data_IF_130604740296
#
_entry.id   IF_130604740296
#
_cell.length_a   1.000
_cell.length_b   1.000
_cell.length_c   1.000
_cell.angle_alpha   90.00
_cell.angle_beta   90.00
_cell.angle_gamma   90.00
#
_symmetry.space_group_name_H-M   'P 1'
#
loop_
_entity.id
_entity.type
_entity.pdbx_description
1 polymer ?
#
# COMPACT_ATOMS: atom_id res chain seq x y z
N UNK A 1 51.16 -31.51 -16.24
CA UNK A 1 50.83 -32.05 -14.89
C UNK A 1 50.65 -30.51 -14.39
N UNK A 2 49.78 -29.41 -14.99
CA UNK A 2 49.78 -28.42 -13.91
C UNK A 2 48.03 -28.34 -14.12
N UNK A 3 47.79 -27.93 -12.26
CA UNK A 3 46.47 -27.90 -11.84
C UNK A 3 45.82 -26.46 -11.89
N UNK A 4 44.90 -25.59 -12.97
CA UNK A 4 44.43 -24.59 -12.77
C UNK A 4 43.21 -24.65 -12.03
N UNK A 5 43.92 -24.22 -10.60
CA UNK A 5 42.06 -23.83 -10.00
C UNK A 5 41.67 -23.08 -10.41
N UNK A 6 40.10 -23.42 -11.03
CA UNK A 6 39.14 -22.41 -11.50
C UNK A 6 38.62 -22.17 -9.85
N UNK A 7 38.55 -20.54 -9.30
CA UNK A 7 38.08 -19.87 -8.49
C UNK A 7 36.61 -19.67 -9.11
N UNK A 8 35.22 -20.62 -8.58
CA UNK A 8 34.06 -20.45 -8.73
C UNK A 8 33.80 -19.02 -8.20
N UNK A 9 33.88 -17.68 -8.60
CA UNK A 9 33.20 -17.07 -8.13
C UNK A 9 31.79 -16.91 -8.27
N UNK A 10 31.06 -17.27 -7.60
CA UNK A 10 29.65 -17.10 -7.59
C UNK A 10 29.36 -15.52 -7.65
N UNK A 11 28.72 -15.25 -8.62
CA UNK A 11 28.04 -14.14 -8.63
C UNK A 11 26.86 -13.57 -8.12
N UNK A 12 27.21 -12.79 -7.06
CA UNK A 12 25.66 -12.59 -5.98
C UNK A 12 25.01 -11.58 -7.13
N UNK A 13 24.10 -11.85 -7.62
CA UNK A 13 23.36 -10.85 -8.35
C UNK A 13 22.51 -9.95 -7.05
N UNK A 14 23.56 -8.58 -7.26
CA UNK A 14 23.48 -7.62 -6.11
C UNK A 14 22.44 -6.98 -6.93
N UNK A 15 20.99 -7.56 -6.11
CA UNK A 15 19.69 -6.62 -6.65
C UNK A 15 19.98 -4.86 -6.66
N UNK A 16 19.98 -4.57 -7.41
CA UNK A 16 20.56 -2.76 -7.73
C UNK A 16 19.02 -2.48 -6.64
N UNK A 17 19.69 -1.60 -5.58
CA UNK A 17 18.95 -0.92 -4.46
C UNK A 17 18.15 0.30 -5.33
N UNK A 18 16.67 -0.14 -4.86
CA UNK A 18 16.18 0.95 -5.39
C UNK A 18 16.31 2.68 -4.73
N UNK A 19 16.51 3.65 -5.47
CA UNK A 19 16.95 4.79 -5.78
C UNK A 19 15.94 5.93 -5.66
N UNK A 20 15.73 6.78 -4.80
CA UNK A 20 15.37 7.53 -4.03
C UNK A 20 15.44 8.72 -4.51
N UNK A 21 14.91 9.80 -4.81
CA UNK A 21 14.86 11.39 -5.17
C UNK A 21 13.60 12.12 -4.04
N UNK A 22 15.06 13.06 -3.21
CA UNK A 22 14.41 13.02 -1.58
C UNK A 22 14.17 14.49 -1.89
N UNK A 23 13.00 15.32 -1.14
CA UNK A 23 12.57 16.72 -1.62
C UNK A 23 11.99 17.25 0.19
N UNK A 24 12.38 18.05 1.06
CA UNK A 24 12.20 18.38 1.95
C UNK A 24 11.08 19.46 1.89
N UNK A 25 9.48 19.19 2.11
CA UNK A 25 8.72 19.81 2.15
C UNK A 25 8.03 20.72 2.59
N UNK A 26 8.31 21.00 4.26
CA UNK A 26 8.39 22.27 4.72
C UNK A 26 9.51 22.96 5.25
N UNK A 27 9.55 24.04 6.00
CA UNK A 27 10.95 24.98 6.23
C UNK A 27 10.14 25.68 7.58
N UNK A 28 10.40 25.57 8.06
CA UNK A 28 10.60 26.46 9.29
C UNK A 28 11.04 26.77 10.48
N UNK A 29 11.51 27.90 11.01
CA UNK A 29 12.06 28.08 12.52
C UNK A 29 11.24 28.22 13.40
N UNK A 30 11.32 27.17 14.83
CA UNK A 30 10.23 27.72 15.91
C UNK A 30 8.86 26.28 15.10
N UNK A 31 8.54 25.53 14.38
CA UNK A 31 7.77 24.72 14.50
C UNK A 31 8.14 23.26 14.74
N UNK A 32 7.33 22.46 14.78
CA UNK A 32 7.48 21.03 14.82
C UNK A 32 6.52 20.09 13.71
N UNK A 33 6.81 19.61 13.23
CA UNK A 33 6.03 18.95 11.94
C UNK A 33 6.49 17.94 12.12
N UNK A 34 5.17 16.78 12.37
CA UNK A 34 5.47 15.17 12.09
C UNK A 34 4.16 14.49 11.99
N UNK A 35 3.61 12.87 11.63
CA UNK A 35 2.58 12.54 12.05
C UNK A 35 2.18 13.01 10.30
N UNK A 36 2.64 12.27 8.54
CA UNK A 36 2.44 12.77 8.34
C UNK A 36 2.20 11.82 7.24
N UNK A 37 0.49 11.76 6.49
CA UNK A 37 0.11 10.98 6.25
C UNK A 37 0.35 11.20 4.33
N UNK A 38 0.25 10.43 2.93
CA UNK A 38 0.38 10.61 2.00
C UNK A 38 -0.71 10.10 0.91
N UNK A 39 -1.27 10.86 0.11
CA UNK A 39 -2.67 10.19 -0.80
C UNK A 39 -2.12 11.17 -2.56
N UNK A 40 -2.47 10.43 -3.47
CA UNK A 40 -2.53 10.64 -4.54
C UNK A 40 -3.58 10.96 -5.14
N UNK A 41 -3.86 12.59 -6.12
CA UNK A 41 -4.79 12.32 -6.90
C UNK A 41 -5.06 12.08 -7.85
N UNK A 42 -5.82 11.86 -8.74
CA UNK A 42 -6.46 11.20 -10.06
C UNK A 42 -5.20 11.73 -11.02
N UNK A 43 -4.49 12.69 -11.08
CA UNK A 43 -3.90 13.31 -11.92
C UNK A 43 -2.38 12.60 -11.55
N UNK A 44 -1.91 11.93 -10.28
CA UNK A 44 -0.99 11.35 -9.39
C UNK A 44 0.05 12.66 -8.57
N UNK A 45 -0.71 14.00 -8.60
CA UNK A 45 -0.46 15.16 -7.65
C UNK A 45 0.02 14.54 -6.40
N UNK A 46 0.65 14.95 -5.51
CA UNK A 46 0.62 14.67 -4.54
C UNK A 46 0.29 15.10 -2.78
N UNK A 47 -0.67 15.00 -2.13
CA UNK A 47 -1.13 15.13 -1.07
C UNK A 47 -0.41 15.13 -0.09
N UNK A 48 -0.10 16.00 1.24
CA UNK A 48 0.75 15.68 2.83
C UNK A 48 -0.32 16.31 3.53
N UNK A 49 -0.86 15.50 4.55
CA UNK A 49 -1.11 15.86 5.42
C UNK A 49 -0.06 15.85 6.85
N UNK A 50 -0.22 16.49 7.60
CA UNK A 50 0.68 16.24 8.93
C UNK A 50 0.36 17.47 9.90
N UNK A 51 0.79 17.02 11.23
CA UNK A 51 0.56 18.12 12.56
C UNK A 51 1.88 18.74 12.49
N UNK A 52 1.09 20.37 12.70
CA UNK A 52 2.68 21.39 13.51
C UNK A 52 2.18 21.72 14.31
N UNK A 53 2.94 21.62 15.61
CA UNK A 53 3.15 21.81 16.53
C UNK A 53 3.66 23.50 16.88
N UNK A 54 3.19 24.56 17.49
CA UNK A 54 3.31 25.55 17.76
C UNK A 54 3.59 26.28 18.63
N UNK A 55 4.36 26.74 19.69
CA UNK A 55 4.17 27.54 21.12
C UNK A 55 2.79 27.83 21.61
N UNK A 56 1.51 28.26 20.76
CA UNK A 56 0.45 29.02 20.84
C UNK A 56 -0.60 28.07 20.35
N UNK A 57 -0.64 27.13 19.37
CA UNK A 57 -1.33 26.30 19.31
C UNK A 57 -0.86 25.58 17.73
N UNK A 58 -1.40 24.20 18.06
CA UNK A 58 -1.07 22.84 17.40
C UNK A 58 -2.00 22.98 15.98
N UNK A 59 -1.91 23.01 14.91
CA UNK A 59 -2.69 22.41 13.84
C UNK A 59 -2.57 21.47 12.49
N UNK A 60 -3.62 21.23 12.31
CA UNK A 60 -3.58 20.07 11.13
C UNK A 60 -3.28 20.69 9.87
N UNK A 61 -2.45 20.26 8.87
CA UNK A 61 -1.46 21.13 7.87
C UNK A 61 -1.81 20.58 6.27
N UNK A 62 -1.80 21.02 5.33
CA UNK A 62 -1.93 19.85 4.00
C UNK A 62 -1.06 20.63 2.87
N UNK A 63 0.02 20.10 2.58
CA UNK A 63 1.08 20.14 1.12
C UNK A 63 0.53 19.25 0.33
N UNK A 64 0.31 20.22 -1.02
CA UNK A 64 0.45 19.69 -2.39
C UNK A 64 1.30 20.25 -3.19
N UNK A 65 1.97 19.08 -4.11
CA UNK A 65 2.74 19.29 -4.98
C UNK A 65 1.77 20.03 -6.46
N UNK A 66 0.59 19.73 -6.35
CA UNK A 66 -0.11 20.02 -7.89
C UNK A 66 -0.12 21.00 -8.94
N UNK A 67 0.78 22.04 -7.69
CA UNK A 67 0.93 23.42 -8.86
C UNK A 67 2.69 23.08 -9.55
N UNK A 68 3.15 22.18 -9.00
CA UNK A 68 4.48 21.98 -9.29
C UNK A 68 5.44 22.64 -8.27
N UNK A 69 4.73 22.87 -7.62
CA UNK A 69 5.98 23.29 -6.07
C UNK A 69 5.22 23.03 -4.66
N UNK A 70 5.67 23.23 -3.81
CA UNK A 70 4.66 22.68 -2.89
C UNK A 70 3.90 24.16 -2.21
N UNK A 71 2.62 23.92 -2.09
CA UNK A 71 1.83 24.85 -1.66
C UNK A 71 1.37 24.29 -0.25
N UNK A 72 1.12 24.55 1.18
CA UNK A 72 0.60 24.38 2.09
C UNK A 72 -0.53 25.58 2.55
N UNK A 73 -1.14 24.64 3.03
CA UNK A 73 -2.56 25.36 3.43
C UNK A 73 -2.91 24.59 5.40
N UNK A 74 -3.44 26.01 5.82
CA UNK A 74 -4.13 25.02 7.26
C UNK A 74 -5.46 24.65 7.06
N UNK A 75 -5.85 23.85 7.42
CA UNK A 75 -6.91 22.43 7.92
C UNK A 75 -7.83 23.04 8.68
N UNK A 76 -7.03 22.96 10.14
CA UNK A 76 -7.97 23.45 11.37
C UNK A 76 -6.95 23.10 12.44
N UNK A 77 -7.21 24.52 13.56
CA UNK A 77 -6.32 24.48 14.68
C UNK A 77 -6.55 23.48 15.43
N UNK A 78 -6.34 23.48 16.70
CA UNK A 78 -6.35 22.32 17.71
C UNK A 78 -6.79 21.35 16.98
N UNK A 79 -6.48 20.60 16.29
CA UNK A 79 -6.95 19.28 15.67
C UNK A 79 -5.84 18.44 15.83
N UNK A 80 -6.32 17.18 16.18
CA UNK A 80 -5.34 15.49 16.33
C UNK A 80 -5.59 14.74 14.87
N UNK A 81 -5.62 13.42 15.46
CA UNK A 81 -5.24 12.41 14.44
C UNK A 81 -6.36 12.46 13.33
N UNK A 82 -5.54 12.31 11.79
CA UNK A 82 -6.54 12.45 10.79
C UNK A 82 -6.53 11.45 9.76
N UNK A 83 -7.29 11.57 9.10
CA UNK A 83 -7.02 10.22 7.61
C UNK A 83 -7.32 11.23 6.45
N UNK A 84 -7.11 10.80 5.50
CA UNK A 84 -7.27 12.07 4.39
C UNK A 84 -7.24 10.99 2.66
N UNK A 85 -8.13 11.37 1.70
CA UNK A 85 -8.25 11.07 0.50
C UNK A 85 -8.83 12.18 -0.55
N UNK A 86 -8.53 11.59 -1.92
CA UNK A 86 -8.88 12.50 -2.80
C UNK A 86 -10.27 12.06 -3.84
N UNK A 87 -11.43 13.23 -4.11
CA UNK A 87 -11.89 12.93 -4.67
C UNK A 87 -11.50 13.11 -6.38
N UNK A 88 -12.12 12.29 -7.49
CA UNK A 88 -11.87 12.58 -8.71
C UNK A 88 -11.84 13.31 -9.56
N UNK A 89 -11.98 14.57 -8.87
CA UNK A 89 -11.66 16.12 -9.49
C UNK A 89 -10.01 16.27 -8.54
N UNK A 90 -9.73 15.21 -7.77
CA UNK A 90 -8.40 15.92 -6.65
C UNK A 90 -8.65 16.96 -5.58
N UNK A 91 -9.86 17.24 -5.37
CA UNK A 91 -10.25 17.86 -4.25
C UNK A 91 -9.90 16.77 -2.76
N UNK A 92 -9.33 17.33 -1.62
CA UNK A 92 -8.88 16.61 -0.45
C UNK A 92 -10.05 16.89 0.39
N UNK A 93 -10.29 15.65 0.87
CA UNK A 93 -11.01 15.50 1.75
C UNK A 93 -10.43 14.83 3.03
N UNK A 94 -10.48 14.89 4.43
CA UNK A 94 -10.07 14.96 5.71
C UNK A 94 -10.62 14.92 6.94
N UNK A 95 -10.39 12.96 7.41
CA UNK A 95 -11.04 13.27 8.56
C UNK A 95 -10.35 13.38 9.32
N UNK A 96 -11.17 14.03 10.55
CA UNK A 96 -10.05 14.65 11.51
C UNK A 96 -10.48 14.26 13.23
N UNK A 97 -10.28 14.12 13.88
CA UNK A 97 -10.60 14.83 15.30
C UNK A 97 -10.21 16.07 16.03
N UNK A 98 -10.91 16.68 16.98
CA UNK A 98 -10.09 17.75 17.40
C UNK A 98 -9.12 17.37 18.53
N UNK A 99 -8.09 18.30 18.47
CA UNK A 99 -7.32 17.89 20.39
C UNK A 99 -7.89 17.63 21.15
N UNK A 100 -7.38 16.18 22.30
CA UNK A 100 -7.49 16.12 23.31
C UNK A 100 -7.23 17.16 24.44
N UNK A 101 -8.24 17.61 25.17
CA UNK A 101 -7.92 18.36 26.26
C UNK A 101 -8.42 17.37 27.45
N UNK A 102 -7.85 17.44 28.23
CA UNK A 102 -8.79 16.64 29.45
C UNK A 102 -9.65 16.62 29.58
N UNK A 103 -10.31 17.87 29.76
CA UNK A 103 -11.83 18.52 29.57
C UNK A 103 -12.47 18.85 28.84
N UNK A 104 -12.05 18.23 27.41
CA UNK A 104 -12.84 18.74 26.19
C UNK A 104 -13.58 17.41 25.50
N UNK A 105 -14.55 17.45 24.97
CA UNK A 105 -15.11 16.35 23.81
C UNK A 105 -14.32 16.02 22.84
N UNK A 106 -13.79 14.89 22.75
CA UNK A 106 -13.36 14.83 20.77
C UNK A 106 -14.10 14.27 20.51
N UNK A 107 -14.48 14.82 19.11
CA UNK A 107 -15.38 15.04 18.06
C UNK A 107 -15.12 14.48 16.61
N UNK A 108 -15.76 13.82 15.98
CA UNK A 108 -14.97 14.03 14.44
C UNK A 108 -15.46 14.52 13.46
N UNK A 109 -14.84 15.44 13.07
CA UNK A 109 -14.92 16.23 11.41
C UNK A 109 -14.43 15.57 10.55
N UNK A 110 -15.03 16.36 9.34
CA UNK A 110 -14.97 16.38 7.99
C UNK A 110 -14.29 17.78 7.13
N UNK A 111 -13.24 17.93 6.73
CA UNK A 111 -13.06 18.99 6.11
C UNK A 111 -12.51 18.56 4.59
N UNK A 112 -13.26 19.51 4.12
CA UNK A 112 -12.95 19.27 2.41
C UNK A 112 -12.53 20.59 1.37
N UNK A 113 -11.71 20.49 0.83
CA UNK A 113 -11.25 21.56 -0.09
C UNK A 113 -11.48 21.26 -1.63
N UNK A 114 -12.99 21.76 -1.66
CA UNK A 114 -13.76 21.78 -2.95
C UNK A 114 -14.01 23.28 -3.87
N UNK A 115 -12.99 24.41 -3.20
CA UNK A 115 -12.75 26.17 -3.61
C UNK A 115 -11.72 26.64 -3.20
N UNK A 116 -10.59 26.25 -2.96
CA UNK A 116 -9.42 26.01 -2.99
C UNK A 116 -8.85 26.45 -1.31
N UNK A 117 -10.11 26.53 -0.36
CA UNK A 117 -9.57 26.27 0.74
C UNK A 117 -10.41 25.40 1.71
N UNK A 118 -10.46 24.92 3.13
CA UNK A 118 -10.84 23.90 3.20
C UNK A 118 -11.95 24.25 3.98
N UNK A 119 -13.23 23.74 3.90
CA UNK A 119 -14.47 24.21 5.22
C UNK A 119 -14.31 22.51 5.83
N UNK A 120 -14.21 22.98 7.05
CA UNK A 120 -14.54 22.26 8.21
C UNK A 120 -16.54 22.00 8.75
N UNK A 121 -16.56 20.91 8.88
CA UNK A 121 -17.99 20.28 8.95
C UNK A 121 -17.65 19.36 10.05
N UNK A 122 -18.64 19.65 11.27
CA UNK A 122 -18.47 18.89 12.24
C UNK A 122 -19.57 17.36 11.97
N UNK A 123 -19.08 16.08 12.12
CA UNK A 123 -19.99 15.04 12.02
C UNK A 123 -20.79 14.42 13.37
N UNK A 124 -20.01 14.36 14.34
CA UNK A 124 -20.58 13.61 15.83
C UNK A 124 -20.86 14.87 16.75
N UNK A 125 -21.56 14.44 18.04
CA UNK A 125 -21.43 15.28 18.92
C UNK A 125 -21.58 14.42 19.88
N UNK A 126 -20.72 13.09 19.99
CA UNK A 126 -20.07 12.53 21.17
C UNK A 126 -18.83 12.40 21.50
N UNK A 127 -18.58 12.86 23.00
CA UNK A 127 -17.54 13.25 23.99
C UNK A 127 -16.37 12.32 23.94
N UNK A 128 -16.95 11.11 23.61
CA UNK A 128 -16.24 9.51 23.55
C UNK A 128 -15.45 8.86 22.53
N UNK A 129 -15.17 9.77 20.92
CA UNK A 129 -14.81 9.45 19.78
C UNK A 129 -13.69 10.05 19.92
N UNK A 130 -12.56 8.87 20.20
CA UNK A 130 -11.30 9.14 20.12
C UNK A 130 -10.63 8.32 19.23
N UNK A 131 -9.28 8.54 19.11
CA UNK A 131 -8.25 8.41 18.09
C UNK A 131 -8.71 8.11 16.74
N UNK A 132 -7.80 7.77 15.87
CA UNK A 132 -7.65 8.13 14.25
C UNK A 132 -8.65 7.41 13.18
N UNK A 133 -9.82 8.51 12.83
CA UNK A 133 -10.82 8.41 12.27
C UNK A 133 -9.75 8.17 10.88
N UNK A 134 -10.90 7.14 9.87
CA UNK A 134 -10.53 6.45 8.66
C UNK A 134 -11.36 6.91 7.58
N UNK A 135 -10.63 7.49 6.35
CA UNK A 135 -11.70 8.26 5.54
C UNK A 135 -11.12 7.32 3.65
N UNK A 136 -12.46 6.81 3.12
CA UNK A 136 -12.44 6.03 1.93
C UNK A 136 -13.16 7.00 0.63
N UNK A 137 -12.97 7.61 -0.07
CA UNK A 137 -13.99 7.91 -1.31
C UNK A 137 -13.76 6.61 -2.13
N UNK A 138 -15.51 6.02 -2.55
CA UNK A 138 -15.77 4.93 -3.09
C UNK A 138 -15.52 5.67 -4.74
N UNK A 139 -16.05 4.66 -6.18
CA UNK A 139 -15.62 5.13 -7.39
C UNK A 139 -16.49 6.10 -7.81
N UNK A 140 -17.46 6.78 -6.78
CA UNK A 140 -18.61 7.61 -7.03
C UNK A 140 -18.48 9.25 -6.16
N UNK A 141 -16.92 8.99 -5.82
CA UNK A 141 -16.94 10.05 -4.57
C UNK A 141 -18.15 10.23 -3.68
N UNK A 142 -18.28 9.20 -3.04
CA UNK A 142 -19.18 8.89 -1.64
C UNK A 142 -18.17 8.56 -0.18
N UNK A 143 -18.10 9.24 0.73
CA UNK A 143 -17.76 9.42 1.66
C UNK A 143 -17.77 8.33 2.73
N UNK A 144 -16.95 7.28 2.93
CA UNK A 144 -16.72 6.33 3.80
C UNK A 144 -15.76 6.88 5.03
N UNK A 145 -16.30 6.34 6.06
CA UNK A 145 -15.48 6.49 7.07
C UNK A 145 -15.76 5.19 8.37
N UNK A 146 -14.55 5.03 9.00
CA UNK A 146 -14.55 3.91 10.23
C UNK A 146 -14.08 4.86 10.90
N UNK A 147 -14.02 4.84 12.05
CA UNK A 147 -14.09 6.00 13.66
C UNK A 147 -14.33 4.90 15.01
N UNK A 148 -13.44 4.46 15.72
CA UNK A 148 -13.48 4.43 17.31
C UNK A 148 -14.26 5.15 17.87
N UNK A 149 -14.70 4.43 18.88
CA UNK A 149 -15.69 5.58 20.37
C UNK A 149 -15.16 4.30 21.31
N UNK A 150 -14.59 4.84 22.52
CA UNK A 150 -14.28 4.40 23.99
C UNK A 150 -15.17 4.58 24.50
N UNK A 151 -15.73 3.76 24.87
CA UNK A 151 -16.78 3.21 26.35
C UNK A 151 -16.43 3.42 27.22
N UNK A 152 -16.41 4.93 28.34
CA UNK A 152 -15.60 5.27 29.30
C UNK A 152 -14.76 6.03 29.79
N UNK A 153 -14.41 6.18 30.56
CA UNK A 153 -12.99 7.84 30.59
C UNK A 153 -11.80 6.87 30.98
N UNK A 154 -11.68 5.29 30.93
CA UNK A 154 -9.99 4.98 31.87
C UNK A 154 -9.67 3.98 30.34
N UNK A 155 -8.32 4.01 30.13
CA UNK A 155 -7.68 3.40 29.18
C UNK A 155 -8.01 2.30 28.73
N UNK A 156 -8.18 1.00 29.81
CA UNK A 156 -8.94 0.02 29.37
C UNK A 156 -10.23 -0.66 29.28
N UNK A 157 -10.97 0.71 28.72
CA UNK A 157 -12.41 0.60 28.55
C UNK A 157 -12.86 0.05 27.34
N UNK A 158 -14.00 -0.59 26.82
CA UNK A 158 -14.23 -1.13 25.59
C UNK A 158 -14.33 -0.04 24.36
N UNK A 159 -13.18 -0.70 23.10
CA UNK A 159 -13.84 0.13 21.98
C UNK A 159 -14.61 0.04 21.22
N UNK A 160 -15.36 0.33 20.88
CA UNK A 160 -16.44 0.33 19.47
C UNK A 160 -16.28 0.72 18.46
N UNK A 161 -15.99 -0.02 17.40
CA UNK A 161 -15.65 0.93 15.86
C UNK A 161 -17.36 0.96 15.00
N UNK A 162 -17.26 2.02 14.53
CA UNK A 162 -18.49 2.59 13.87
C UNK A 162 -18.14 2.43 12.36
N UNK A 163 -18.83 2.28 11.14
CA UNK A 163 -19.11 2.71 9.83
C UNK A 163 -19.69 3.94 9.89
N UNK A 164 -19.09 5.18 9.03
CA UNK A 164 -20.29 6.14 8.95
C UNK A 164 -19.89 6.84 7.53
N UNK A 165 -21.29 7.29 7.04
CA UNK A 165 -21.60 7.88 5.69
C UNK A 165 -22.05 8.84 5.88
N UNK A 166 -22.08 9.88 4.12
CA UNK A 166 -22.66 11.05 4.01
C UNK A 166 -23.19 10.86 3.03
N UNK A 167 -24.77 10.64 3.27
CA UNK A 167 -25.94 10.65 1.81
C UNK A 167 -26.99 11.98 2.28
N UNK A 168 -27.41 12.64 1.51
CA UNK A 168 -27.92 13.69 1.31
C UNK A 168 -27.89 14.90 2.20
N UNK A 169 -26.08 15.04 2.32
CA UNK A 169 -25.85 16.37 2.88
C UNK A 169 -25.74 15.78 4.39
N UNK A 170 -26.43 14.37 5.02
CA UNK A 170 -26.39 14.02 6.51
C UNK A 170 -25.58 13.19 6.98
N UNK A 171 -24.79 13.07 8.09
CA UNK A 171 -23.64 12.01 8.09
C UNK A 171 -24.92 11.01 8.60
N UNK A 172 -24.68 9.97 8.70
CA UNK A 172 -24.96 8.50 9.08
C UNK A 172 -24.00 7.56 9.76
N UNK A 173 -24.78 6.94 10.45
CA UNK A 173 -23.27 5.67 11.10
C UNK A 173 -23.87 4.53 11.74
N UNK A 174 -23.34 3.49 12.05
CA UNK A 174 -24.25 2.25 12.28
C UNK A 174 -22.52 1.10 12.95
N UNK A 175 -22.91 0.48 14.33
CA UNK A 175 -22.07 -0.33 14.94
C UNK A 175 -21.54 -1.39 13.88
N UNK A 176 -20.33 -1.77 13.74
CA UNK A 176 -19.60 -2.77 13.15
C UNK A 176 -19.31 -3.74 14.27
N UNK A 177 -18.28 -3.90 15.22
CA UNK A 177 -18.09 -4.10 16.59
C UNK A 177 -17.91 -3.56 17.83
N UNK A 178 -18.38 -4.18 18.47
CA UNK A 178 -17.90 -3.54 20.28
C UNK A 178 -16.42 -4.22 20.85
N UNK A 179 -16.13 -4.79 20.16
CA UNK A 179 -15.22 -5.74 20.87
C UNK A 179 -13.29 -5.27 20.33
N UNK A 180 -13.29 -3.97 19.51
CA UNK A 180 -12.40 -3.28 19.06
C UNK A 180 -11.18 -3.42 19.98
N UNK A 181 -9.98 -3.97 19.60
CA UNK A 181 -8.55 -4.21 20.30
C UNK A 181 -7.52 -2.84 20.40
N UNK A 182 -7.85 -2.07 20.73
CA UNK A 182 -6.42 -1.09 20.59
C UNK A 182 -6.78 0.17 19.30
N UNK A 183 -5.82 0.43 18.81
CA UNK A 183 -5.97 1.04 17.26
C UNK A 183 -6.04 0.20 16.22
N UNK A 184 -6.15 -1.14 16.10
CA UNK A 184 -5.65 -1.63 14.92
C UNK A 184 -7.06 -1.80 13.69
N UNK A 185 -7.14 -0.87 13.02
CA UNK A 185 -8.22 -1.36 12.19
C UNK A 185 -8.00 -0.10 10.80
N UNK A 186 -8.07 -0.62 9.69
CA UNK A 186 -8.10 0.08 8.28
C UNK A 186 -9.52 -0.30 7.61
N UNK A 187 -9.48 0.27 6.31
CA UNK A 187 -10.48 0.63 5.48
C UNK A 187 -10.26 0.57 3.86
N UNK A 188 -11.16 -0.59 2.98
CA UNK A 188 -10.82 -0.42 1.96
C UNK A 188 -11.92 -0.48 0.97
N UNK A 189 -11.79 0.20 -0.10
CA UNK A 189 -13.45 -0.15 -0.84
C UNK A 189 -13.05 -0.85 -2.45
N UNK A 190 -14.08 -1.96 -2.53
CA UNK A 190 -14.19 -2.68 -3.51
C UNK A 190 -14.73 -2.08 -4.80
N UNK A 191 -14.09 -2.39 -5.86
CA UNK A 191 -14.89 -2.09 -7.36
C UNK A 191 -15.76 -2.23 -7.25
N UNK A 192 -17.11 -2.59 -6.23
CA UNK A 192 -18.33 -2.43 -6.34
C UNK A 192 -18.79 -1.11 -5.68
N UNK A 193 -18.02 -0.40 -5.03
CA UNK A 193 -18.31 0.70 -3.85
C UNK A 193 -18.71 -0.02 -2.40
N UNK A 194 -18.44 -1.12 -2.34
CA UNK A 194 -18.69 -1.60 -1.26
C UNK A 194 -17.29 -2.10 -0.06
N UNK A 195 -17.67 -1.50 1.36
CA UNK A 195 -16.40 -1.35 2.40
C UNK A 195 -16.15 -2.50 2.79
N UNK A 196 -14.71 -2.53 2.87
CA UNK A 196 -14.27 -4.04 3.64
C UNK A 196 -13.65 -3.13 4.66
N UNK A 197 -14.00 -3.97 5.71
CA UNK A 197 -13.04 -3.01 7.07
C UNK A 197 -12.38 -4.34 7.93
N UNK A 198 -10.82 -4.28 7.75
CA UNK A 198 -10.27 -4.96 8.85
C UNK A 198 -9.80 -4.44 10.51
N UNK A 199 -9.94 -4.81 11.13
CA UNK A 199 -10.20 -4.84 12.86
C UNK A 199 -9.35 -6.04 13.47
N UNK A 200 -8.95 -5.96 14.86
CA UNK A 200 -8.32 -6.51 15.40
C UNK A 200 -9.56 -6.81 16.80
N UNK A 201 -9.79 -8.34 17.62
CA UNK A 201 -10.13 -8.03 18.91
C UNK A 201 -9.18 -8.67 19.84
N UNK A 202 -9.30 -8.53 20.93
CA UNK A 202 -8.57 -9.61 21.72
C UNK A 202 -7.62 -8.41 22.75
N UNK A 203 -6.70 -9.39 23.37
CA UNK A 203 -6.43 -8.69 24.78
C UNK A 203 -4.93 -9.11 25.06
N UNK A 204 -4.49 -8.22 25.12
CA UNK A 204 -2.33 -8.24 25.47
C UNK A 204 -1.61 -8.81 24.69
N UNK A 205 -1.99 -10.31 24.44
CA UNK A 205 -1.11 -10.90 23.88
C UNK A 205 -1.88 -12.31 22.71
N UNK A 206 -3.11 -12.30 22.87
CA UNK A 206 -4.19 -13.36 21.66
C UNK A 206 -4.43 -11.70 21.15
N UNK A 207 -4.66 -11.86 19.61
CA UNK A 207 -5.36 -11.02 19.06
C UNK A 207 -5.59 -11.77 17.62
N UNK A 208 -6.84 -11.50 17.49
CA UNK A 208 -7.43 -11.97 16.32
C UNK A 208 -7.94 -11.05 15.37
N UNK A 209 -7.18 -10.68 14.10
CA UNK A 209 -7.74 -9.92 12.67
C UNK A 209 -8.87 -10.76 11.95
N UNK A 210 -9.75 -9.62 12.09
CA UNK A 210 -11.50 -9.87 11.85
C UNK A 210 -11.17 -9.10 9.48
N UNK A 211 -12.32 -9.62 9.23
CA UNK A 211 -12.45 -8.94 7.84
C UNK A 211 -14.38 -8.80 8.39
N UNK A 212 -14.87 -7.59 8.44
CA UNK A 212 -16.04 -7.02 8.47
C UNK A 212 -16.11 -6.94 6.68
N UNK A 213 -17.48 -7.44 6.39
CA UNK A 213 -17.88 -6.62 4.76
C UNK A 213 -19.56 -6.78 4.44
N UNK A 214 -20.10 -6.40 3.42
CA UNK A 214 -21.64 -6.69 3.30
C UNK A 214 -21.42 -7.56 2.03
N UNK A 215 -22.30 -8.40 2.08
CA UNK A 215 -22.27 -9.33 0.41
C UNK A 215 -24.22 -8.56 -0.03
N UNK A 216 -23.25 -8.09 -1.43
CA UNK A 216 -24.47 -7.54 -2.49
C UNK A 216 -25.10 -8.94 -2.58
N UNK A 217 -25.25 -10.21 -2.17
CA UNK A 217 -25.76 -11.52 -2.17
C UNK A 217 -26.96 -11.78 -0.75
N UNK A 218 -26.03 -11.01 0.45
CA UNK A 218 -26.90 -11.20 1.38
C UNK A 218 -28.34 -10.13 1.36
N UNK A 219 -29.28 -10.57 1.81
CA UNK A 219 -30.69 -9.08 2.22
C UNK A 219 -31.02 -8.40 3.44
N UNK A 220 -29.71 -9.08 4.08
CA UNK A 220 -29.68 -8.32 5.59
C UNK A 220 -29.01 -7.79 5.38
N UNK A 221 -28.94 -6.15 5.48
CA UNK A 221 -27.66 -4.63 5.97
C UNK A 221 -26.42 -5.14 6.68
N UNK A 222 -26.96 -6.37 7.55
CA UNK A 222 -25.88 -6.60 8.62
C UNK A 222 -24.56 -6.72 8.48
N UNK A 223 -23.13 -6.04 8.48
CA UNK A 223 -22.55 -6.51 8.73
C UNK A 223 -21.92 -8.11 8.84
N UNK A 224 -21.44 -8.67 7.96
CA UNK A 224 -20.76 -10.24 8.14
C UNK A 224 -18.98 -10.04 8.68
N UNK A 225 -18.86 -11.37 9.01
CA UNK A 225 -17.43 -11.38 9.93
C UNK A 225 -16.65 -12.56 9.39
N UNK A 226 -15.52 -12.65 9.09
CA UNK A 226 -14.42 -13.56 9.24
C UNK A 226 -13.56 -13.35 9.43
N UNK A 227 -12.87 -14.60 10.02
CA UNK A 227 -11.29 -14.90 11.06
C UNK A 227 -10.54 -14.80 9.49
N UNK A 228 -9.82 -13.66 10.08
CA UNK A 228 -8.45 -13.81 8.40
C UNK A 228 -7.07 -14.05 9.23
N UNK A 229 -6.73 -14.19 10.29
CA UNK A 229 -5.82 -14.53 11.07
C UNK A 229 -5.58 -14.30 12.74
N UNK A 230 -4.80 -14.73 13.61
CA UNK A 230 -5.04 -15.08 14.68
C UNK A 230 -3.84 -16.10 15.17
N UNK A 231 -2.98 -14.97 16.48
CA UNK A 231 -1.77 -14.80 16.80
C UNK A 231 -1.38 -14.91 18.27
N UNK A 232 -0.70 -15.58 18.60
CA UNK A 232 -0.28 -15.61 20.03
C UNK A 232 0.61 -14.37 20.62
N UNK A 233 0.93 -13.61 20.01
CA UNK A 233 1.49 -12.61 20.52
C UNK A 233 1.49 -10.92 20.17
N UNK A 234 -0.30 -11.20 19.69
CA UNK A 234 -0.78 -10.16 19.37
C UNK A 234 -0.72 -8.99 17.99
N UNK A 235 -1.50 -8.85 17.54
CA UNK A 235 -1.20 -7.90 15.68
C UNK A 235 -1.53 -6.46 16.33
N UNK A 236 -0.64 -5.84 16.04
CA UNK A 236 -0.44 -4.37 15.75
C UNK A 236 -0.40 -3.70 14.55
N UNK A 237 -0.88 -2.37 14.38
CA UNK A 237 -0.60 -2.18 13.32
C UNK A 237 -0.72 -2.34 11.71
N UNK A 238 -1.91 -2.44 11.34
CA UNK A 238 -2.10 -2.88 10.12
C UNK A 238 -2.90 -1.59 8.88
N UNK A 239 -1.98 -2.10 7.89
CA UNK A 239 -2.57 -1.15 6.46
C UNK A 239 -2.85 -2.26 5.81
N UNK A 240 -4.32 -2.06 4.92
CA UNK A 240 -5.13 -2.97 4.18
C UNK A 240 -5.12 -2.37 2.80
N UNK A 241 -4.92 -3.18 1.78
CA UNK A 241 -4.92 -2.63 0.58
C UNK A 241 -6.12 -3.80 -0.65
N UNK A 242 -6.09 -3.29 -2.10
CA UNK A 242 -7.03 -4.46 -2.41
C UNK A 242 -6.19 -3.98 -3.63
N UNK A 243 -6.57 -5.12 -4.10
CA UNK A 243 -5.53 -5.18 -5.65
C UNK A 243 -6.51 -5.33 -6.85
N UNK A 244 -6.11 -4.97 -8.13
CA UNK A 244 -7.10 -5.57 -8.85
C UNK A 244 -7.70 -6.42 -9.74
N UNK A 245 -8.21 -7.84 -9.29
CA UNK A 245 -8.62 -8.93 -8.80
C UNK A 245 -9.52 -8.87 -7.66
N UNK A 246 -9.43 -8.16 -6.64
CA UNK A 246 -10.01 -7.98 -6.00
C UNK A 246 -9.34 -8.71 -4.68
N UNK A 247 -8.33 -8.95 -4.72
CA UNK A 247 -7.95 -9.99 -3.80
C UNK A 247 -7.51 -8.58 -2.55
N UNK A 248 -7.49 -9.09 -1.30
CA UNK A 248 -6.88 -7.84 0.02
C UNK A 248 -5.39 -8.59 0.06
N UNK A 249 -4.70 -7.76 1.15
CA UNK A 249 -3.48 -7.18 0.76
C UNK A 249 -2.84 -6.47 2.48
N UNK A 250 -2.77 -6.96 3.16
CA UNK A 250 -2.67 -6.49 4.65
C UNK A 250 -1.11 -6.84 5.11
N UNK A 251 -0.59 -5.29 5.40
CA UNK A 251 0.54 -5.43 6.49
C UNK A 251 0.08 -5.37 7.60
N UNK A 252 1.20 -6.12 8.59
CA UNK A 252 1.34 -6.13 10.20
C UNK A 252 2.38 -6.31 10.54
N UNK A 253 2.20 -5.55 11.69
CA UNK A 253 3.37 -6.08 12.94
C UNK A 253 3.13 -6.81 14.18
N UNK A 254 4.03 -7.62 14.19
CA UNK A 254 4.44 -8.09 15.22
C UNK A 254 5.11 -8.21 16.11
N UNK A 255 5.90 -7.21 16.16
CA UNK A 255 7.60 -7.35 16.03
C UNK A 255 8.74 -6.91 14.86
N UNK A 256 8.09 -8.12 13.77
CA UNK A 256 8.19 -7.83 12.38
C UNK A 256 7.48 -7.92 11.78
N UNK A 257 7.45 -7.31 10.51
CA UNK A 257 6.58 -6.34 9.12
C UNK A 257 6.20 -8.17 8.68
N UNK A 258 4.86 -8.68 8.95
CA UNK A 258 4.08 -9.64 8.31
C UNK A 258 3.57 -8.82 7.11
N UNK A 259 2.74 -10.03 6.21
CA UNK A 259 1.98 -9.67 5.32
C UNK A 259 0.89 -11.18 5.18
N UNK A 260 -0.21 -10.09 4.77
CA UNK A 260 -1.46 -11.77 4.99
C UNK A 260 -2.83 -11.01 3.36
N UNK A 261 -2.77 -12.05 2.71
CA UNK A 261 -3.36 -12.24 1.72
C UNK A 261 -4.71 -13.94 1.33
N UNK A 262 -5.47 -13.08 0.63
CA UNK A 262 -6.31 -13.85 0.18
C UNK A 262 -6.25 -14.50 -0.71
N UNK A 263 -5.34 -14.15 -1.96
CA UNK A 263 -4.96 -14.33 -3.74
C UNK A 263 -4.91 -15.71 -3.54
N UNK A 264 -4.51 -16.33 -2.93
CA UNK A 264 -4.87 -18.20 -3.45
C UNK A 264 -5.94 -18.63 -3.30
N UNK A 265 -6.72 -18.04 -2.60
CA UNK A 265 -8.23 -18.71 -2.41
C UNK A 265 -8.67 -19.03 -0.65
N UNK A 266 -7.46 -18.88 -0.17
CA UNK A 266 -7.63 -18.85 1.68
C UNK A 266 -6.64 -17.87 1.74
N UNK A 267 -6.88 -17.35 3.17
CA UNK A 267 -6.13 -16.52 4.08
C UNK A 267 -4.94 -17.22 4.30
N UNK A 268 -3.90 -16.48 3.48
CA UNK A 268 -2.18 -16.94 4.14
C UNK A 268 -1.52 -15.93 4.67
N UNK A 269 -0.68 -15.81 5.54
CA UNK A 269 0.62 -15.20 6.13
C UNK A 269 1.72 -15.51 5.81
N UNK A 270 2.84 -14.56 5.86
CA UNK A 270 4.21 -14.86 5.48
C UNK A 270 5.21 -13.25 6.20
N UNK A 271 6.15 -13.54 6.55
CA UNK A 271 7.26 -12.47 6.80
C UNK A 271 7.78 -11.88 5.43
N UNK A 272 6.96 -10.63 5.53
CA UNK A 272 7.81 -9.38 4.72
C UNK A 272 9.37 -8.95 4.93
N UNK A 273 9.91 -8.36 6.19
CA UNK A 273 11.33 -8.26 6.68
C UNK A 273 12.01 -9.79 7.25
N UNK A 274 13.24 -9.17 7.40
CA UNK A 274 14.43 -10.72 8.34
C UNK A 274 13.86 -10.40 9.43
N UNK A 275 13.82 -11.67 9.88
CA UNK A 275 13.14 -12.38 11.38
C UNK A 275 14.55 -12.63 11.83
N UNK A 276 16.01 -12.53 11.51
CA UNK A 276 17.06 -13.33 12.09
C UNK A 276 18.05 -12.21 13.43
N UNK A 277 18.04 -13.22 14.31
CA UNK A 277 17.68 -12.96 15.93
C UNK A 277 19.12 -11.72 15.98
N UNK A 278 20.03 -11.89 14.79
CA UNK A 278 21.28 -10.85 15.02
C UNK A 278 21.57 -9.79 14.57
N UNK A 279 20.34 -8.91 14.23
CA UNK A 279 20.25 -7.71 13.36
C UNK A 279 18.84 -7.29 13.07
N UNK A 280 17.70 -8.07 13.62
CA UNK A 280 16.29 -7.86 13.05
C UNK A 280 15.55 -6.20 13.56
N UNK A 281 15.12 -5.78 12.35
CA UNK A 281 14.88 -4.94 12.33
C UNK A 281 13.45 -4.97 12.85
N UNK A 282 13.51 -4.33 14.24
CA UNK A 282 11.70 -3.92 14.64
C UNK A 282 11.52 -3.05 13.99
N UNK A 283 9.92 -3.11 13.67
CA UNK A 283 8.96 -2.31 11.96
C UNK A 283 7.25 -2.20 13.26
N UNK A 284 7.25 -1.10 12.87
CA UNK A 284 6.08 -0.25 13.90
C UNK A 284 5.50 0.26 12.13
N UNK A 285 3.99 0.41 12.50
CA UNK A 285 2.89 1.42 11.66
C UNK A 285 3.45 0.96 10.06
N UNK A 286 3.23 -0.40 9.68
CA UNK A 286 3.92 -0.31 8.31
C UNK A 286 2.53 0.12 7.08
N UNK A 287 2.85 0.59 6.26
CA UNK A 287 2.02 1.49 5.01
C UNK A 287 2.45 0.13 3.60
N UNK A 288 1.28 -0.60 2.96
CA UNK A 288 1.06 -1.05 2.04
C UNK A 288 0.50 -0.35 0.91
N UNK A 289 1.15 -0.70 -0.05
CA UNK A 289 0.38 -0.21 -1.36
C UNK A 289 0.40 -1.57 -2.48
N UNK A 290 -0.54 -1.94 -3.29
CA UNK A 290 -0.44 -2.61 -4.14
C UNK A 290 0.32 -2.09 -5.67
N UNK A 291 0.61 -2.40 -6.73
CA UNK A 291 1.36 -2.50 -8.30
C UNK A 291 0.41 -2.77 -9.03
N UNK A 292 0.70 -2.02 -10.63
CA UNK A 292 -0.48 -2.11 -11.55
C UNK A 292 -0.19 -3.80 -11.18
N UNK A 293 0.21 -4.35 -11.48
CA UNK A 293 0.57 -6.10 -11.82
C UNK A 293 0.48 -6.84 -10.76
N UNK A 294 -0.27 -5.90 -9.50
CA UNK A 294 -0.77 -6.70 -8.25
C UNK A 294 0.31 -7.20 -6.91
N UNK A 295 1.51 -7.14 -6.79
CA UNK A 295 2.55 -7.24 -6.52
C UNK A 295 2.26 -6.08 -4.64
N UNK A 296 2.20 -6.69 -3.89
CA UNK A 296 2.36 -5.89 -2.92
C UNK A 296 3.23 -5.21 -1.95
N UNK A 297 3.54 -4.22 -2.03
CA UNK A 297 5.01 -3.22 -1.22
C UNK A 297 5.06 -3.05 0.14
N UNK A 298 5.63 -2.79 1.15
CA UNK A 298 5.47 -2.23 2.18
C UNK A 298 6.89 -1.64 2.41
N UNK A 299 6.26 -0.05 3.54
CA UNK A 299 7.12 0.53 3.93
C UNK A 299 7.03 0.30 5.40
N UNK A 300 7.67 0.50 6.59
CA UNK A 300 7.64 0.47 7.56
C UNK A 300 9.08 1.41 8.25
N UNK A 301 9.07 2.26 9.22
CA UNK A 301 10.22 2.72 10.30
C UNK A 301 10.61 1.60 11.20
N UNK A 302 11.64 1.62 10.88
CA UNK A 302 11.82 0.65 12.10
C UNK A 302 13.64 0.96 12.35
N UNK A 303 13.98 0.44 13.62
CA UNK A 303 14.72 0.63 14.50
C UNK A 303 16.42 -0.05 14.07
N UNK A 304 16.53 0.15 13.64
CA UNK A 304 18.09 -0.47 13.22
C UNK A 304 19.61 -0.34 14.58
N UNK A 305 19.90 -1.05 15.59
CA UNK A 305 20.84 -1.32 16.30
C UNK A 305 22.32 -0.63 15.58
N UNK A 306 22.54 -1.34 14.37
CA UNK A 306 23.70 -0.42 13.94
C UNK A 306 24.04 0.47 13.29
N UNK A 307 23.00 1.37 12.96
CA UNK A 307 22.92 3.20 12.92
C UNK A 307 22.83 3.86 14.19
N UNK A 308 22.17 3.01 15.17
CA UNK A 308 21.73 3.68 16.42
C UNK A 308 20.34 4.90 16.51
N UNK A 309 19.63 4.74 15.42
CA UNK A 309 18.42 5.37 14.82
C UNK A 309 17.27 4.31 14.39
N UNK A 310 16.35 5.52 14.04
CA UNK A 310 14.93 4.70 13.33
C UNK A 310 15.54 5.27 11.64
N UNK A 311 15.09 4.62 11.03
CA UNK A 311 15.07 4.56 9.38
C UNK A 311 13.90 4.32 8.94
N UNK A 312 13.69 4.79 7.86
CA UNK A 312 12.27 4.15 7.16
C UNK A 312 12.86 3.21 5.53
N UNK A 313 12.12 1.50 6.35
CA UNK A 313 12.56 0.79 5.15
C UNK A 313 11.52 0.32 4.05
N UNK A 314 11.66 -0.28 3.32
CA UNK A 314 10.55 -0.50 2.04
C UNK A 314 11.41 -2.07 1.20
N UNK A 315 9.66 -3.18 1.45
CA UNK A 315 9.97 -4.02 1.04
C UNK A 315 8.90 -4.64 0.12
N UNK A 316 9.84 -5.32 -1.15
CA UNK A 316 8.75 -5.57 -2.47
C UNK A 316 8.64 -7.22 -2.72
N UNK A 317 7.38 -7.45 -3.13
CA UNK A 317 7.38 -8.98 -3.35
C UNK A 317 7.83 -9.29 -4.41
N UNK A 318 8.50 -10.12 -5.28
CA UNK A 318 9.54 -11.09 -5.93
C UNK A 318 8.22 -12.39 -6.31
N UNK A 319 8.60 -12.81 -7.17
CA UNK A 319 7.74 -14.05 -7.45
C UNK A 319 9.32 -15.01 -6.88
N UNK A 320 9.85 -14.94 -6.00
CA UNK A 320 10.73 -16.12 -5.26
C UNK A 320 10.43 -15.60 -3.97
N UNK A 321 10.62 -14.28 -3.43
CA UNK A 321 10.88 -14.10 -1.87
C UNK A 321 10.17 -12.70 -2.34
N UNK A 322 10.23 -12.00 -0.51
CA UNK A 322 10.18 -11.02 -1.01
C UNK A 322 11.91 -10.15 -0.61
N UNK A 323 12.19 -8.85 -1.09
CA UNK A 323 13.13 -8.08 -0.55
C UNK A 323 13.45 -7.14 -0.02
N UNK A 324 14.00 -6.64 0.86
CA UNK A 324 13.88 -5.12 1.89
C UNK A 324 14.87 -4.44 1.47
N UNK A 325 15.14 -3.46 1.77
CA UNK A 325 16.18 -2.35 1.93
C UNK A 325 15.82 -1.08 2.77
N UNK A 326 16.68 -0.04 3.18
CA UNK A 326 16.47 1.38 3.14
C UNK A 326 16.10 2.32 2.23
N UNK A 327 15.18 3.01 2.21
CA UNK A 327 14.79 4.32 1.63
C UNK A 327 15.43 5.16 1.42
N UNK A 328 16.11 5.38 2.70
CA UNK A 328 16.95 6.50 3.34
C UNK A 328 18.36 6.26 3.36
N UNK A 329 19.50 6.68 2.89
CA UNK A 329 20.77 6.65 3.33
C UNK A 329 21.21 7.15 4.85
N UNK A 330 21.87 5.92 5.55
CA UNK A 330 21.48 6.38 7.46
C UNK A 330 21.78 7.76 7.62
N UNK A 331 20.67 8.52 8.12
CA UNK A 331 20.41 10.00 7.75
C UNK A 331 21.88 10.33 8.63
N UNK A 332 22.07 11.48 9.13
CA UNK A 332 22.81 12.46 10.47
C UNK A 332 22.06 12.55 11.41
N UNK A 333 20.50 11.93 11.57
CA UNK A 333 19.62 12.28 11.89
C UNK A 333 18.58 11.28 11.70
N UNK A 334 17.72 10.82 13.23
CA UNK A 334 16.45 10.22 13.51
C UNK A 334 15.28 11.02 12.33
N UNK A 335 15.25 9.55 12.02
CA UNK A 335 13.93 9.86 10.83
C UNK A 335 13.06 8.93 11.19
N UNK A 336 11.20 9.82 11.60
CA UNK A 336 9.94 8.84 12.47
C UNK A 336 9.04 9.18 11.40
N UNK A 337 8.06 8.07 12.00
CA UNK A 337 7.00 7.96 11.38
C UNK A 337 6.02 7.20 12.04
N UNK A 338 4.72 7.76 12.87
CA UNK A 338 4.27 7.25 13.92
C UNK A 338 3.00 7.19 13.31
N UNK A 339 2.30 7.17 11.65
CA UNK A 339 1.29 7.36 11.19
C UNK A 339 0.71 6.17 10.47
N UNK A 340 -0.61 6.07 9.87
CA UNK A 340 -0.76 5.01 8.96
C UNK A 340 -0.57 5.88 7.32
N UNK A 341 -0.82 5.15 6.57
CA UNK A 341 -0.51 5.64 5.05
C UNK A 341 0.41 6.75 4.69
N UNK A 342 1.91 6.27 4.81
CA UNK A 342 2.82 7.26 4.31
C UNK A 342 3.57 6.92 3.33
N UNK A 343 3.15 5.85 2.96
CA UNK A 343 3.54 5.06 1.56
C UNK A 343 2.51 4.39 0.50
N UNK A 344 2.83 5.10 -0.84
CA UNK A 344 1.40 4.75 -1.73
C UNK A 344 2.38 4.32 -3.36
N UNK A 345 1.57 3.61 -4.41
CA UNK A 345 2.61 4.12 -5.33
C UNK A 345 1.17 4.62 -6.64
N UNK A 346 2.22 5.39 -7.35
CA UNK A 346 1.51 5.69 -8.29
C UNK A 346 0.91 5.23 -9.57
N UNK A 347 0.21 5.35 -10.00
CA UNK A 347 -0.28 4.87 -11.50
C UNK A 347 0.57 4.20 -12.35
N UNK A 348 1.65 4.56 -12.81
CA UNK A 348 2.88 4.45 -13.24
C UNK A 348 4.04 3.52 -12.70
N UNK A 349 3.84 3.58 -11.31
CA UNK A 349 4.39 2.43 -10.38
C UNK A 349 5.49 3.05 -9.60
N UNK A 350 5.54 4.09 -9.73
CA UNK A 350 6.66 5.01 -8.94
C UNK A 350 6.03 4.92 -7.72
N UNK A 351 6.60 4.26 -6.35
CA UNK A 351 6.45 4.78 -4.90
C UNK A 351 6.77 5.85 -4.26
N UNK A 352 5.36 6.81 -3.41
CA UNK A 352 6.13 7.76 -3.10
C UNK A 352 5.60 7.80 -1.52
N UNK A 353 6.81 8.22 -0.73
CA UNK A 353 6.86 8.24 0.86
C UNK A 353 6.88 9.26 1.42
N UNK A 354 6.41 9.62 2.37
CA UNK A 354 6.69 10.67 3.04
C UNK A 354 7.10 10.15 4.58
N UNK A 355 7.79 11.09 5.30
CA UNK A 355 8.44 11.21 6.18
C UNK A 355 8.97 12.52 7.05
N UNK A 356 8.88 12.11 8.75
CA UNK A 356 9.92 13.33 9.60
C UNK A 356 11.30 13.13 9.36
N UNK A 357 11.63 14.45 9.78
CA UNK A 357 13.12 14.36 10.02
C UNK A 357 13.71 15.38 11.12
N UNK A 358 13.86 14.59 12.40
CA UNK A 358 13.88 15.55 13.62
C UNK A 358 15.69 16.03 13.85
N UNK A 359 16.11 17.41 14.24
CA UNK A 359 17.20 17.98 14.14
C UNK A 359 18.22 17.38 15.61
N UNK A 360 18.91 17.46 15.75
CA UNK A 360 20.35 16.72 16.38
C UNK A 360 19.35 17.11 18.45
N UNK A 361 18.62 18.13 18.32
CA UNK A 361 18.13 17.89 19.60
C UNK A 361 16.96 17.82 19.95
N UNK A 362 15.98 17.23 19.26
CA UNK A 362 14.67 16.95 18.86
C UNK A 362 13.89 17.94 19.08
N UNK A 363 14.49 19.02 18.53
CA UNK A 363 14.00 20.81 19.20
C UNK A 363 13.19 20.87 17.76
N UNK A 364 12.97 20.27 16.16
CA UNK A 364 12.58 20.65 15.25
C UNK A 364 12.66 19.61 14.57
N UNK A 365 10.99 19.02 14.02
CA UNK A 365 10.86 18.08 12.90
C UNK A 365 10.28 18.98 11.51
N UNK A 366 10.74 18.30 10.04
CA UNK A 366 10.13 18.88 9.22
C UNK A 366 9.58 17.09 8.72
N UNK A 367 9.22 17.95 7.53
CA UNK A 367 8.31 16.89 6.92
C UNK A 367 9.15 16.85 5.33
N UNK A 368 9.29 15.64 4.68
CA UNK A 368 10.12 15.07 3.72
C UNK A 368 9.51 14.11 3.02
N UNK A 369 9.36 14.00 1.24
CA UNK A 369 9.07 13.64 0.38
C UNK A 369 9.99 12.32 -0.44
N UNK A 370 9.89 11.58 -0.66
CA UNK A 370 10.94 10.42 -1.18
C UNK A 370 9.55 9.93 -2.62
N UNK A 371 10.55 10.02 -3.75
CA UNK A 371 10.13 9.39 -4.44
C UNK A 371 10.96 8.24 -5.22
N UNK A 372 10.47 7.00 -5.29
CA UNK A 372 11.05 6.50 -6.21
C UNK A 372 11.88 7.01 -7.43
N UNK A 373 12.93 6.66 -8.01
CA UNK A 373 13.61 7.41 -9.46
C UNK A 373 13.27 6.63 -10.86
N UNK A 374 12.92 5.07 -10.23
CA UNK A 374 12.08 3.96 -11.42
C UNK A 374 11.09 3.56 -10.98
N UNK A 375 10.20 3.25 -11.55
CA UNK A 375 8.81 2.61 -11.46
C UNK A 375 9.12 1.03 -10.42
N UNK A 376 8.28 0.98 -9.62
CA UNK A 376 8.61 -0.83 -9.22
C UNK A 376 8.38 -1.74 -10.22
N UNK A 377 9.30 -2.27 -10.97
CA UNK A 377 8.66 -3.36 -12.37
C UNK A 377 9.64 -4.41 -11.31
N UNK A 378 9.22 -5.84 -11.67
CA UNK A 378 9.45 -6.81 -12.23
C UNK A 378 9.31 -6.99 -13.65
N UNK A 379 10.06 -6.33 -14.56
CA UNK A 379 9.98 -6.38 -15.79
C UNK A 379 8.44 -5.85 -16.66
N UNK A 380 8.66 -4.68 -16.90
CA UNK A 380 7.46 -4.46 -17.88
C UNK A 380 7.16 -5.20 -19.03
N UNK A 381 6.14 -6.20 -18.77
CA UNK A 381 4.94 -6.33 -19.89
C UNK A 381 4.19 -5.31 -20.59
N UNK A 382 4.46 -4.14 -21.25
CA UNK A 382 3.45 -3.40 -21.63
C UNK A 382 2.46 -4.09 -22.74
N UNK A 383 0.99 -4.13 -22.00
CA UNK A 383 -0.16 -4.91 -22.77
C UNK A 383 -0.60 -4.04 -23.90
N UNK A 384 -0.43 -3.54 -25.27
CA UNK A 384 -1.48 -3.10 -26.04
C UNK A 384 -2.63 -3.53 -25.84
N UNK A 385 -3.76 -2.44 -25.51
CA UNK A 385 -5.36 -3.01 -25.80
C UNK A 385 -5.61 -3.50 -26.83
N UNK A 386 -5.78 -4.74 -27.34
CA UNK A 386 -6.88 -5.39 -27.74
C UNK A 386 -7.48 -6.82 -27.46
N UNK A 387 -8.54 -6.58 -27.18
CA UNK A 387 -9.80 -7.61 -26.89
C UNK A 387 -9.51 -8.62 -27.42
N UNK A 388 -9.14 -9.93 -27.04
CA UNK A 388 -8.55 -11.26 -27.72
C UNK A 388 -9.03 -12.51 -26.42
N UNK A 389 -10.68 -13.39 -27.17
CA UNK A 389 -10.92 -14.02 -25.83
C UNK A 389 -9.54 -15.85 -25.81
N UNK A 390 -8.97 -15.24 -26.56
CA UNK A 390 -7.63 -16.51 -25.98
C UNK A 390 -6.97 -15.57 -25.70
N UNK A 391 -6.16 -15.78 -24.41
CA UNK A 391 -5.00 -15.63 -23.51
C UNK A 391 -4.09 -15.92 -23.57
N UNK A 392 -2.86 -15.27 -24.47
CA UNK A 392 -1.64 -15.78 -24.67
C UNK A 392 -0.86 -14.37 -23.61
N UNK A 393 -0.18 -15.30 -22.58
CA UNK A 393 0.37 -14.41 -21.97
C UNK A 393 1.74 -15.03 -21.59
N UNK A 394 2.62 -13.94 -21.09
CA UNK A 394 4.18 -14.35 -20.94
C UNK A 394 4.40 -14.06 -19.25
N UNK A 395 4.50 -14.43 -18.40
CA UNK A 395 4.90 -14.47 -16.85
C UNK A 395 6.40 -15.21 -16.82
N UNK A 396 7.15 -14.81 -16.22
CA UNK A 396 8.27 -15.24 -15.91
C UNK A 396 9.06 -15.97 -16.60
N UNK A 397 9.32 -15.87 -17.99
CA UNK A 397 9.79 -16.52 -19.24
C UNK A 397 8.80 -17.76 -19.73
N UNK A 398 7.59 -17.55 -19.09
CA UNK A 398 6.76 -19.27 -19.38
C UNK A 398 5.39 -18.54 -20.28
N UNK A 399 5.57 -19.10 -21.82
CA UNK A 399 4.32 -18.94 -22.50
C UNK A 399 3.08 -19.65 -21.71
N UNK A 400 1.84 -18.96 -21.50
CA UNK A 400 0.48 -19.72 -20.94
C UNK A 400 -0.86 -18.86 -22.53
N UNK A 401 -1.07 -20.23 -22.52
CA UNK A 401 -2.25 -20.41 -23.76
C UNK A 401 -3.08 -21.26 -23.10
N UNK A 402 -4.44 -20.55 -23.63
CA UNK A 402 -5.33 -21.89 -23.57
C UNK A 402 -5.98 -22.22 -25.29
N UNK A 403 -6.22 -23.82 -25.34
CA UNK A 403 -6.63 -23.86 -26.57
C UNK A 403 -8.22 -24.22 -26.57
N UNK A 404 -9.28 -23.73 -26.75
CA UNK A 404 -10.60 -24.44 -26.65
C UNK A 404 -11.09 -25.90 -27.34
N UNK A 405 -10.28 -26.37 -28.50
CA UNK A 405 -10.33 -27.63 -28.74
C UNK A 405 -8.86 -27.72 -28.61
N UNK A 406 -8.52 -29.46 -29.34
CA UNK A 406 -7.46 -30.31 -29.60
C UNK A 406 -6.87 -29.17 -30.85
N UNK A 407 -5.71 -28.40 -30.91
CA UNK A 407 -4.80 -28.28 -32.53
C UNK A 407 -3.59 -28.14 -32.50
N UNK A 408 -3.48 -28.25 -33.77
CA UNK A 408 -1.80 -28.34 -34.45
C UNK A 408 -1.62 -26.92 -34.30
N UNK A 409 -0.17 -26.50 -32.90
CA UNK A 409 0.04 -24.83 -33.18
C UNK A 409 1.22 -25.33 -33.34
N UNK A 410 1.97 -23.90 -33.24
CA UNK A 410 3.26 -23.64 -33.46
C UNK A 410 3.43 -22.06 -32.28
N UNK A 411 4.57 -22.04 -31.85
CA UNK A 411 4.97 -21.14 -30.67
C UNK A 411 6.19 -20.76 -31.43
N UNK A 412 6.32 -19.55 -31.94
CA UNK A 412 8.08 -19.17 -32.47
C UNK A 412 8.46 -17.79 -31.20
N UNK A 413 9.40 -17.70 -31.50
CA UNK A 413 10.20 -16.39 -30.78
C UNK A 413 10.45 -15.86 -31.91
N UNK A 414 10.93 -14.44 -31.84
CA UNK A 414 10.93 -13.25 -32.85
C UNK A 414 11.70 -11.96 -32.33
N UNK A 415 13.09 -11.74 -32.82
CA UNK A 415 13.82 -10.54 -32.49
C UNK A 415 13.37 -9.56 -33.00
N UNK A 416 13.38 -8.61 -32.46
CA UNK A 416 12.36 -6.97 -33.03
C UNK A 416 12.86 -6.45 -33.89
N UNK A 417 13.12 -7.03 -35.09
CA UNK A 417 14.25 -7.44 -36.46
C UNK A 417 12.61 -7.96 -37.03
N UNK A 418 11.90 -8.96 -36.37
CA UNK A 418 10.75 -10.04 -36.91
C UNK A 418 11.72 -11.19 -37.69
N UNK A 419 13.16 -11.30 -37.18
CA UNK A 419 13.39 -12.79 -37.11
C UNK A 419 13.63 -13.60 -36.41
N UNK A 420 13.19 -14.67 -36.69
CA UNK A 420 12.65 -16.33 -35.73
C UNK A 420 13.86 -16.39 -35.43
N UNK A 421 13.79 -15.90 -34.19
CA UNK A 421 15.03 -16.64 -32.97
C UNK A 421 15.08 -18.11 -32.70
N UNK A 422 13.83 -18.67 -32.28
CA UNK A 422 13.89 -19.92 -31.70
C UNK A 422 12.12 -20.43 -32.15
N UNK A 423 11.92 -21.90 -32.14
CA UNK A 423 10.41 -22.44 -32.39
C UNK A 423 10.44 -22.81 -30.46
N UNK A 424 9.90 -22.50 -29.37
CA UNK A 424 9.23 -22.74 -28.48
C UNK A 424 8.70 -23.96 -28.13
N UNK A 425 7.85 -23.93 -28.91
CA UNK A 425 6.48 -25.34 -29.59
C UNK A 425 6.27 -26.01 -30.39
N UNK A 426 6.45 -26.94 -31.08
CA UNK A 426 5.15 -26.52 -32.23
C UNK A 426 5.13 -28.59 -32.01
N UNK A 427 3.69 -28.80 -32.39
CA UNK A 427 2.72 -30.38 -32.45
C UNK A 427 1.33 -29.86 -32.02
N UNK A 428 0.52 -31.29 -31.98
CA UNK A 428 -0.78 -31.31 -31.42
C UNK A 428 -0.95 -31.29 -30.34
N UNK A 429 -1.60 -30.50 -29.38
CA UNK A 429 -2.09 -30.00 -27.69
C UNK A 429 -3.16 -30.42 -27.68
N UNK A 430 -3.82 -31.05 -26.78
CA UNK A 430 -4.79 -30.92 -26.19
C UNK A 430 -5.82 -29.97 -26.10
N UNK A 431 -6.95 -30.01 -25.99
CA UNK A 431 -7.64 -28.22 -25.01
C UNK A 431 -7.64 -28.40 -23.61
N UNK A 432 -7.54 -27.01 -23.10
CA UNK A 432 -7.05 -26.40 -21.90
C UNK A 432 -6.39 -25.29 -22.25
N UNK A 433 -5.52 -25.55 -21.35
CA UNK A 433 -4.34 -24.65 -20.83
C UNK A 433 -2.86 -25.24 -20.63
N UNK A 434 -2.21 -24.66 -21.58
CA UNK A 434 -1.07 -25.20 -21.53
C UNK A 434 0.16 -23.76 -20.88
N UNK A 435 1.12 -24.45 -20.64
CA UNK A 435 2.57 -23.43 -19.82
C UNK A 435 3.90 -24.19 -20.57
N UNK A 436 4.43 -23.55 -21.22
CA UNK A 436 5.55 -23.34 -22.25
C UNK A 436 6.59 -22.94 -21.62
N UNK A 437 7.65 -23.37 -21.21
CA UNK A 437 8.72 -22.41 -20.44
C UNK A 437 10.13 -21.95 -21.92
N UNK A 438 10.48 -20.80 -22.05
CA UNK A 438 11.13 -20.17 -22.61
C UNK A 438 12.70 -19.99 -22.41
N UNK A 439 13.58 -20.77 -22.93
CA UNK A 439 14.78 -21.09 -22.57
C UNK A 439 15.29 -19.70 -22.60
N UNK A 440 15.97 -19.31 -21.51
CA UNK A 440 16.48 -17.65 -21.47
C UNK A 440 17.79 -17.63 -21.68
N UNK A 441 18.61 -18.78 -21.68
CA UNK A 441 19.86 -18.59 -21.78
C UNK A 441 20.58 -18.38 -22.81
N UNK A 442 20.05 -18.24 -24.11
CA UNK A 442 20.27 -18.00 -25.41
C UNK A 442 19.99 -16.46 -25.97
N UNK A 443 19.08 -15.62 -24.89
CA UNK A 443 18.29 -14.52 -25.35
C UNK A 443 19.59 -13.42 -24.62
N UNK A 444 19.57 -12.25 -25.53
CA UNK A 444 20.52 -11.40 -25.72
C UNK A 444 19.53 -10.30 -24.96
N UNK A 445 19.71 -9.33 -23.94
CA UNK A 445 18.88 -7.79 -24.00
C UNK A 445 18.56 -7.51 -25.12
N UNK A 446 17.29 -6.86 -25.47
CA UNK A 446 16.71 -6.93 -25.87
C UNK A 446 14.86 -7.01 -26.24
N UNK A 447 14.29 -6.76 -27.04
CA UNK A 447 12.95 -6.99 -27.49
C UNK A 447 12.21 -8.01 -28.24
N UNK A 448 11.64 -8.65 -28.19
CA UNK A 448 10.85 -10.44 -28.44
C UNK A 448 9.53 -10.40 -28.96
N UNK A 449 9.63 -10.84 -29.70
CA UNK A 449 7.81 -11.16 -29.98
C UNK A 449 7.75 -12.65 -29.84
N UNK A 450 6.72 -13.49 -28.98
CA UNK A 450 6.36 -14.62 -29.40
C UNK A 450 4.85 -14.80 -30.00
N UNK A 451 4.93 -15.92 -31.10
CA UNK A 451 3.87 -15.89 -31.78
C UNK A 451 3.34 -17.32 -31.41
N UNK A 452 2.41 -17.40 -31.35
CA UNK A 452 1.17 -18.69 -31.37
C UNK A 452 0.51 -18.51 -32.44
N UNK A 453 0.73 -19.46 -33.20
CA UNK A 453 -0.42 -20.23 -34.72
C UNK A 453 -0.99 -21.45 -34.28
N UNK A 454 -2.13 -21.29 -34.39
CA UNK A 454 -2.65 -22.44 -34.22
C UNK A 454 -3.93 -22.61 -35.14
N UNK A 455 -4.40 -23.72 -35.29
CA UNK A 455 -5.36 -23.89 -36.92
C UNK A 455 -6.45 -22.96 -37.36
N UNK A 456 -7.38 -21.90 -36.64
CA UNK A 456 -8.13 -20.85 -36.73
C UNK A 456 -7.76 -19.57 -36.35
N UNK A 457 -6.40 -19.27 -35.80
CA UNK A 457 -6.21 -18.38 -34.80
C UNK A 457 -4.63 -17.90 -34.93
N UNK A 458 -4.22 -16.74 -34.76
CA UNK A 458 -2.91 -16.20 -34.33
C UNK A 458 -3.13 -15.73 -33.49
N UNK A 459 -1.94 -15.67 -32.41
CA UNK A 459 -1.80 -14.72 -31.15
C UNK A 459 -0.61 -14.35 -31.11
N UNK A 460 -0.16 -12.77 -30.07
CA UNK A 460 1.68 -12.77 -30.31
C UNK A 460 1.64 -11.90 -28.49
N UNK A 461 2.80 -11.92 -28.24
CA UNK A 461 2.91 -11.08 -26.81
C UNK A 461 4.32 -10.88 -26.57
N UNK A 462 4.32 -9.71 -26.44
CA UNK A 462 5.81 -8.72 -25.73
C UNK A 462 6.57 -9.55 -25.49
N UNK A 463 8.06 -10.15 -25.72
CA UNK A 463 9.04 -10.49 -24.34
C UNK A 463 10.30 -9.32 -24.30
N UNK A 464 10.07 -8.84 -23.63
CA UNK A 464 11.35 -7.68 -23.04
C UNK A 464 12.64 -8.70 -22.07
N UNK A 465 14.19 -8.38 -22.52
CA UNK A 465 14.54 -9.39 -21.56
C UNK A 465 15.66 -8.22 -21.62
N UNK A 466 15.88 -8.22 -20.20
CA UNK A 466 17.02 -7.37 -19.28
C UNK A 466 17.87 -8.12 -18.83
N UNK A 467 19.42 -7.86 -18.90
CA UNK A 467 20.10 -8.44 -18.26
C UNK A 467 21.52 -7.72 -17.34
#
# INVERSE_FOLDING_TARGET
>A
MRKIALVLLAGVLVLSAVEWEIEQVTTGENHWNDGSMIALDTDGNVGIVYYQYREVEDSLMFASNATGSWVIKGIMPSAGWASFDFDSKGNAYVVLVNTYDWDDTTEIFLAADTSGEFTVTQLTNDPQDRYIPVIRLDGEDNVHIIYPQSVGEEPDDTTLLFYGWIDEGSFHYELITDQLSGHNYDMVIDRNNTPHVFYTTGADFESTLWHAFRSSRSASPDWMTEEVYTQEWGILDISAEIDAHGYFHIAHSEGWIGYITNSSGDWTNEWASDTTEDGGIWGEFPSIAVDYLNNPHIAWPGYSSADEGYDIYYSGKTAESWFWEKITNTPTRPEYQDERRFFVIDAQGYGHVTYSEWDENEEFGEIFYAKSKEPFVEAIAEQPSVTNPFRLEIQCFTVSFNLSKQSTIRLDLYDASGRRVTCIASGIYAAGEHSIPINQAELATGVYFVRLEAADYTSSAKLVVIR
#
